data_IF_370167443909
#
_entry.id   IF_370167443909
#
_cell.length_a   1.000
_cell.length_b   1.000
_cell.length_c   1.000
_cell.angle_alpha   90.00
_cell.angle_beta   90.00
_cell.angle_gamma   90.00
#
_symmetry.space_group_name_H-M   'P 1'
#
loop_
_entity.id
_entity.type
_entity.pdbx_description
1 polymer ?
#
# COMPACT_ATOMS: atom_id res chain seq x y z
N UNK A 1 8.67 -23.64 3.45
CA UNK A 1 8.98 -22.16 2.40
C UNK A 1 8.90 -22.65 0.90
N UNK A 2 7.22 -22.33 0.06
CA UNK A 2 7.27 -22.91 -0.41
C UNK A 2 7.68 -22.49 -2.28
N UNK A 3 6.61 -21.32 -2.54
CA UNK A 3 7.02 -20.04 -3.75
C UNK A 3 7.17 -18.83 -3.37
N UNK A 4 7.95 -17.58 -3.66
CA UNK A 4 8.26 -16.33 -3.74
C UNK A 4 8.19 -15.96 -4.80
N UNK A 5 7.92 -14.80 -5.32
CA UNK A 5 8.21 -14.11 -6.06
C UNK A 5 9.51 -13.11 -5.72
N UNK A 6 10.06 -12.48 -6.92
CA UNK A 6 11.60 -11.59 -6.66
C UNK A 6 11.17 -10.84 -7.93
N UNK A 7 11.38 -9.38 -7.72
CA UNK A 7 11.34 -8.14 -8.26
C UNK A 7 12.66 -7.77 -8.23
N UNK A 8 13.88 -7.76 -9.57
CA UNK A 8 14.44 -6.42 -9.23
C UNK A 8 14.76 -5.24 -10.26
N UNK A 9 14.73 -3.95 -9.71
CA UNK A 9 15.04 -2.14 -10.45
C UNK A 9 15.94 -1.67 -10.19
N UNK A 10 16.99 -1.79 -11.14
CA UNK A 10 18.21 -1.04 -11.21
C UNK A 10 17.68 0.63 -11.81
N UNK A 11 18.87 1.63 -10.94
CA UNK A 11 18.81 2.96 -11.24
C UNK A 11 17.64 3.90 -10.69
N UNK A 12 16.99 3.32 -9.98
CA UNK A 12 15.92 3.71 -8.88
C UNK A 12 15.76 3.17 -7.79
N UNK A 13 15.89 4.71 -6.85
CA UNK A 13 15.29 4.49 -5.40
C UNK A 13 13.97 4.66 -5.60
N UNK A 14 13.06 3.89 -4.76
CA UNK A 14 11.38 3.75 -4.35
C UNK A 14 11.17 4.92 -3.62
N UNK A 15 10.59 5.98 -3.86
CA UNK A 15 10.00 6.63 -3.17
C UNK A 15 8.82 6.27 -2.12
N UNK A 16 8.88 6.79 -1.22
CA UNK A 16 7.72 6.34 0.38
C UNK A 16 6.55 5.60 -0.49
N UNK A 17 5.85 6.90 -1.11
CA UNK A 17 4.18 6.09 -1.65
C UNK A 17 4.40 5.11 -2.60
N UNK A 18 5.64 4.36 -3.18
CA UNK A 18 6.26 3.36 -3.98
C UNK A 18 6.21 2.44 -2.77
N UNK A 19 6.97 2.54 -1.83
CA UNK A 19 6.52 1.24 -0.61
C UNK A 19 5.79 0.96 -0.16
N UNK A 20 4.76 2.39 0.18
CA UNK A 20 3.57 2.24 0.86
C UNK A 20 2.51 1.13 0.08
N UNK A 21 2.72 1.12 -1.25
CA UNK A 21 2.06 0.69 -2.43
C UNK A 21 1.77 -0.32 -2.06
N UNK A 22 3.31 -0.76 -2.62
CA UNK A 22 3.81 -1.91 -2.00
C UNK A 22 3.58 -2.97 -0.64
N UNK A 23 3.90 -2.11 -0.09
CA UNK A 23 3.81 -2.85 1.52
C UNK A 23 2.05 -3.71 1.64
N UNK A 24 0.70 -2.69 0.80
CA UNK A 24 -0.45 -2.96 1.22
C UNK A 24 -0.88 -4.17 0.61
N UNK A 25 0.22 -4.53 -0.84
CA UNK A 25 0.38 -5.90 -1.32
C UNK A 25 0.88 -7.12 -0.74
N UNK A 26 2.14 -7.09 -0.66
CA UNK A 26 3.03 -7.86 -0.29
C UNK A 26 3.35 -7.72 1.09
N UNK A 27 2.72 -7.93 2.25
CA UNK A 27 2.97 -8.09 3.73
C UNK A 27 3.65 -9.15 4.11
N UNK A 28 4.87 -8.88 4.48
CA UNK A 28 5.66 -10.10 5.02
C UNK A 28 7.09 -10.25 4.07
N UNK A 29 6.82 -9.17 2.55
CA UNK A 29 8.24 -9.27 2.11
C UNK A 29 8.87 -8.03 2.39
N UNK A 30 10.26 -8.27 1.91
CA UNK A 30 11.14 -7.69 2.21
C UNK A 30 12.07 -6.92 0.78
N UNK A 31 12.05 -5.40 0.94
CA UNK A 31 12.81 -4.38 0.23
C UNK A 31 14.44 -4.35 0.56
N UNK A 32 14.76 -4.79 -0.20
CA UNK A 32 16.55 -4.16 0.19
C UNK A 32 16.70 -3.33 -1.04
N UNK A 33 17.42 -2.33 -0.50
CA UNK A 33 18.28 -1.50 -1.45
C UNK A 33 19.58 -1.42 -1.91
N UNK A 34 20.01 -1.84 -2.41
CA UNK A 34 21.66 -2.33 -2.93
C UNK A 34 22.11 -0.87 -3.71
N UNK A 35 23.62 -0.48 -3.48
CA UNK A 35 24.32 0.19 -3.78
C UNK A 35 25.83 -0.68 -3.69
N UNK A 36 26.47 0.02 -5.14
CA UNK A 36 28.09 -0.76 -5.11
C UNK A 36 28.17 -2.01 -4.36
N UNK A 37 26.57 -2.55 -5.48
CA UNK A 37 27.21 -4.32 -5.24
C UNK A 37 26.75 -4.31 -3.65
N UNK A 38 26.76 -3.95 -3.11
CA UNK A 38 26.56 -4.31 -1.47
C UNK A 38 24.69 -3.57 -0.88
N UNK A 39 24.26 -4.47 -0.02
CA UNK A 39 22.71 -4.23 0.77
C UNK A 39 23.28 -3.16 1.86
N UNK A 40 22.60 -2.09 1.01
CA UNK A 40 22.36 -0.69 2.19
C UNK A 40 21.33 -0.89 3.36
N UNK A 41 20.36 -1.55 2.55
CA UNK A 41 19.25 -1.31 3.41
C UNK A 41 18.49 -2.43 3.43
N UNK A 42 17.50 -3.27 4.66
CA UNK A 42 16.93 -4.20 4.28
C UNK A 42 15.47 -3.34 4.89
N UNK A 43 13.83 -3.58 4.33
CA UNK A 43 13.23 -2.87 5.06
C UNK A 43 11.87 -4.19 5.04
N UNK A 44 11.96 -4.54 6.12
CA UNK A 44 10.57 -5.69 6.36
C UNK A 44 9.20 -4.97 5.68
N UNK A 45 8.50 -4.88 5.25
CA UNK A 45 7.20 -4.55 4.53
C UNK A 45 6.16 -4.52 5.41
N UNK A 46 5.50 -3.83 6.18
CA UNK A 46 4.49 -3.99 7.25
C UNK A 46 3.11 -3.03 6.63
N UNK A 47 1.78 -3.64 6.90
CA UNK A 47 1.10 -2.20 6.62
C UNK A 47 1.13 -1.05 7.37
N UNK A 48 0.94 -0.03 6.23
CA UNK A 48 1.31 1.22 6.79
C UNK A 48 -0.13 1.40 7.55
N UNK A 49 0.08 2.60 8.91
CA UNK A 49 -1.18 2.80 9.65
C UNK A 49 -2.00 3.83 8.61
N UNK A 50 -1.53 4.13 7.64
CA UNK A 50 -2.59 5.39 6.86
C UNK A 50 -2.44 5.15 5.66
N UNK A 51 -3.00 5.67 4.79
CA UNK A 51 -2.70 5.49 3.29
C UNK A 51 -3.50 7.23 2.47
N UNK A 52 -3.32 7.82 1.82
CA UNK A 52 -3.38 8.35 1.43
C UNK A 52 -3.61 8.13 -0.74
N UNK A 53 -4.45 8.48 -1.35
CA UNK A 53 -4.10 8.63 -2.83
C UNK A 53 -3.83 7.32 -3.48
N UNK A 54 -3.56 6.29 -2.46
CA UNK A 54 -3.37 4.95 -2.85
C UNK A 54 -4.09 3.88 -3.79
N UNK A 55 -5.30 4.65 -2.61
CA UNK A 55 -6.73 3.32 -2.72
C UNK A 55 -7.87 4.36 -3.08
N UNK A 56 -8.68 3.69 -4.12
CA UNK A 56 -10.11 4.58 -3.83
C UNK A 56 -11.07 4.22 -3.32
N UNK A 57 -12.23 5.02 -2.38
CA UNK A 57 -13.26 4.98 -1.56
C UNK A 57 -14.35 3.78 -2.91
N UNK A 58 -14.54 2.34 -2.31
CA UNK A 58 -15.76 1.81 -3.07
C UNK A 58 -17.02 2.67 -2.91
N UNK A 59 -17.23 3.22 -1.90
CA UNK A 59 -18.92 4.63 -1.71
C UNK A 59 -18.69 5.25 -2.99
N UNK A 60 -19.43 5.20 -3.80
CA UNK A 60 -19.98 6.31 -5.24
C UNK A 60 -20.36 7.18 -4.81
N UNK A 61 -20.11 7.53 -3.40
CA UNK A 61 -20.88 8.78 -3.32
C UNK A 61 -19.77 9.53 -2.15
N UNK A 62 -18.73 9.04 -1.87
CA UNK A 62 -17.79 9.76 -1.33
C UNK A 62 -17.31 10.57 -1.99
N UNK A 63 -16.86 12.13 -1.05
CA UNK A 63 -16.41 13.03 -1.14
C UNK A 63 -14.71 12.47 -2.05
N UNK A 64 -14.52 11.64 -1.72
CA UNK A 64 -13.07 11.82 -2.80
C UNK A 64 -13.39 11.28 -4.00
N UNK A 65 -13.95 11.00 -4.33
CA UNK A 65 -14.52 10.33 -5.53
C UNK A 65 -15.37 11.57 -6.35
N UNK A 66 -15.95 12.55 -5.76
CA UNK A 66 -16.96 13.00 -6.44
C UNK A 66 -15.87 14.07 -6.87
N UNK A 67 -14.98 15.18 -5.69
CA UNK A 67 -13.82 15.92 -6.11
C UNK A 67 -12.91 15.85 -6.85
N UNK A 68 -12.55 14.27 -6.78
CA UNK A 68 -11.83 13.63 -7.66
C UNK A 68 -10.19 13.68 -6.56
N UNK A 69 -10.32 14.52 -5.10
CA UNK A 69 -9.41 14.26 -4.20
C UNK A 69 -8.71 13.40 -3.37
N UNK A 70 -7.36 12.84 -3.17
CA UNK A 70 -6.64 11.77 -2.37
C UNK A 70 -7.67 11.17 -1.61
N UNK A 71 -8.28 9.74 -1.78
CA UNK A 71 -9.31 9.16 -0.83
C UNK A 71 -7.76 9.27 0.08
N UNK A 72 -8.63 9.15 1.59
CA UNK A 72 -7.54 8.97 2.84
C UNK A 72 -8.16 7.56 3.56
N UNK A 73 -7.33 6.93 4.04
CA UNK A 73 -7.98 5.51 4.52
C UNK A 73 -7.02 5.36 6.04
N UNK A 74 -8.14 4.91 7.30
CA UNK A 74 -6.69 4.33 8.18
C UNK A 74 -6.80 2.58 8.15
N UNK A 75 -5.67 2.34 7.92
CA UNK A 75 -5.42 0.62 7.52
C UNK A 75 -5.58 0.09 9.00
N UNK A 76 -6.31 -1.18 9.92
CA UNK A 76 -5.86 -1.86 10.47
C UNK A 76 -5.09 -3.18 10.22
N UNK A 77 -4.34 -3.48 10.65
CA UNK A 77 -3.70 -5.03 9.67
C UNK A 77 -4.00 -6.68 10.27
N UNK A 78 -4.93 -6.94 11.31
CA UNK A 78 -5.13 -7.63 11.85
C UNK A 78 -6.73 -7.48 12.25
N UNK A 79 -8.10 -8.32 11.31
CA UNK A 79 -7.73 -7.97 9.77
C UNK A 79 -7.25 -6.82 8.63
N UNK A 80 -6.70 -7.13 7.97
CA UNK A 80 -6.63 -6.14 7.12
C UNK A 80 -7.93 -5.76 6.61
N UNK A 81 -8.32 -4.14 6.94
CA UNK A 81 -9.31 -3.38 6.90
C UNK A 81 -8.82 -1.89 6.82
N UNK A 82 -9.65 -1.22 5.57
CA UNK A 82 -9.27 -0.02 5.27
C UNK A 82 -10.26 1.08 6.13
N UNK A 83 -10.73 1.85 7.08
CA UNK A 83 -11.44 2.98 7.15
C UNK A 83 -11.14 4.07 6.42
N UNK A 84 -12.42 4.67 5.41
CA UNK A 84 -12.05 6.07 4.75
C UNK A 84 -12.45 6.88 5.50
N UNK A 85 -11.58 8.49 6.01
CA UNK A 85 -11.67 9.23 6.46
C UNK A 85 -12.70 9.87 6.17
N UNK A 86 -13.51 9.92 5.12
CA UNK A 86 -14.29 11.02 4.99
C UNK A 86 -15.68 10.50 4.83
N UNK A 87 -16.21 9.19 4.61
CA UNK A 87 -17.80 8.55 4.88
C UNK A 87 -17.69 7.51 5.15
N UNK A 88 -16.85 7.56 6.15
CA UNK A 88 -16.51 6.28 7.15
C UNK A 88 -16.04 4.70 6.88
N UNK A 89 -16.70 4.49 4.96
CA UNK A 89 -16.86 3.41 4.11
C UNK A 89 -15.33 2.37 4.54
N UNK A 90 -15.89 1.21 5.32
CA UNK A 90 -15.03 -0.10 5.45
C UNK A 90 -14.87 -1.10 4.69
N UNK A 91 -13.61 -1.43 4.32
CA UNK A 91 -13.65 -1.86 2.95
C UNK A 91 -12.30 -3.13 3.69
N UNK A 92 -12.81 -4.10 3.58
CA UNK A 92 -12.03 -5.20 3.61
C UNK A 92 -10.57 -5.85 2.50
N UNK A 93 -10.20 -6.51 2.80
CA UNK A 93 -8.93 -7.04 1.92
C UNK A 93 -9.10 -7.02 0.59
N UNK A 94 -9.96 -7.85 0.01
CA UNK A 94 -10.17 -8.04 -1.51
C UNK A 94 -10.93 -6.59 -2.00
N UNK A 95 -11.40 -5.67 -1.46
CA UNK A 95 -12.11 -4.48 -1.77
C UNK A 95 -10.92 -3.62 -1.89
N UNK A 96 -9.74 -3.71 -0.73
CA UNK A 96 -8.50 -2.81 -0.72
C UNK A 96 -7.68 -3.54 -1.82
N UNK A 97 -7.25 -3.82 -2.16
CA UNK A 97 -6.91 -5.05 -3.43
C UNK A 97 -7.31 -4.63 -4.60
N UNK A 98 -8.50 -4.66 -5.16
CA UNK A 98 -9.42 -4.34 -6.56
C UNK A 98 -9.43 -3.12 -6.14
N UNK A 99 -9.30 -1.51 -5.22
CA UNK A 99 -9.35 -0.54 -5.61
C UNK A 99 -7.48 0.38 -5.53
N UNK A 100 -6.52 -0.18 -5.83
CA UNK A 100 -5.58 -0.21 -5.53
C UNK A 100 -5.22 0.62 -7.13
N UNK A 101 -4.88 2.30 -7.26
CA UNK A 101 -4.64 2.94 -8.50
C UNK A 101 -3.29 2.80 -8.93
#
# INVERSE_FOLDING_TARGET
MGKKDLIFIEGKKLSGKETEKIALIGKGGTLNIISNASIVKKVQLNYPEEVSGIIRCINPKCISNAEGIPAKFSIKSEPLKATCFYCETRMNENEIINSIK
#
